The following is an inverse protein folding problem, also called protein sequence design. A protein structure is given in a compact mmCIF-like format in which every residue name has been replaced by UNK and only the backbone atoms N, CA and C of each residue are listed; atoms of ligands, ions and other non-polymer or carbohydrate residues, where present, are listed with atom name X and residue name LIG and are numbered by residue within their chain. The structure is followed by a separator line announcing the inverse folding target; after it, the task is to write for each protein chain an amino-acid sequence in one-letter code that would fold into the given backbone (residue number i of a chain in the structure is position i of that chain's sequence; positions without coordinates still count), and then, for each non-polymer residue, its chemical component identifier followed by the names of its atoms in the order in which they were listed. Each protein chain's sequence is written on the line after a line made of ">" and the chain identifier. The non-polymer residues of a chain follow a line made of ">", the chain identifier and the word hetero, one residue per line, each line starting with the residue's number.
data_IF_625525944765
#
_entry.id   IF_625525944765
#
_cell.length_a   1.000
_cell.length_b   1.000
_cell.length_c   1.000
_cell.angle_alpha   90.00
_cell.angle_beta   90.00
_cell.angle_gamma   90.00
#
_symmetry.space_group_name_H-M   'P 1'
#
loop_
_entity.id
_entity.type
_entity.pdbx_description
1 polymer ?
#
# COMPACT_ATOMS: atom_id res chain seq x y z
N UNK A 1 -7.59 2.15 11.90
CA UNK A 1 -6.80 3.15 13.06
C UNK A 1 -7.06 5.04 12.80
N UNK A 2 -6.97 5.28 14.22
CA UNK A 2 -6.94 7.10 13.37
C UNK A 2 -6.06 7.88 12.88
N UNK A 3 -5.95 7.82 12.51
CA UNK A 3 -4.54 8.61 11.27
C UNK A 3 -4.44 10.21 11.99
N UNK A 4 -3.59 10.73 12.25
CA UNK A 4 -3.57 12.56 12.70
C UNK A 4 -4.43 13.16 11.71
N UNK A 5 -4.92 14.71 12.50
CA UNK A 5 -5.86 15.47 10.99
C UNK A 5 -4.95 15.35 10.33
N UNK A 6 -5.03 16.10 9.08
CA UNK A 6 -4.30 16.52 8.16
C UNK A 6 -3.96 18.17 8.35
N UNK A 7 -2.74 18.35 8.32
CA UNK A 7 -2.64 19.69 9.03
C UNK A 7 -3.52 20.89 7.79
N UNK A 8 -3.93 21.85 7.99
CA UNK A 8 -4.87 22.96 7.45
C UNK A 8 -4.64 23.12 6.02
N UNK A 9 -2.48 23.51 5.83
CA UNK A 9 -2.27 23.38 4.82
C UNK A 9 -2.21 22.58 3.80
N UNK A 10 -1.87 21.02 3.85
CA UNK A 10 -2.13 20.39 3.38
C UNK A 10 -3.80 20.20 2.76
N UNK A 11 -4.52 20.11 3.81
CA UNK A 11 -6.15 20.04 3.42
C UNK A 11 -6.67 21.28 2.32
N UNK A 12 -5.66 22.45 2.32
CA UNK A 12 -6.12 23.35 1.25
C UNK A 12 -5.46 23.06 -0.01
N UNK A 13 -4.28 22.60 0.39
CA UNK A 13 -3.44 22.10 -0.93
C UNK A 13 -4.26 20.75 -1.83
N UNK A 14 -4.51 19.88 -1.17
CA UNK A 14 -5.40 18.86 -1.54
C UNK A 14 -6.95 19.54 -2.33
N UNK A 15 -7.28 20.15 -1.66
CA UNK A 15 -8.39 21.17 -2.08
C UNK A 15 -8.32 21.58 -3.83
N UNK A 16 -7.38 22.62 -3.41
CA UNK A 16 -6.70 23.45 -4.44
C UNK A 16 -6.66 22.59 -5.77
N UNK A 17 -5.30 21.78 -5.66
CA UNK A 17 -5.10 20.38 -6.00
C UNK A 17 -6.28 19.89 -7.19
N UNK A 18 -7.34 19.41 -5.92
CA UNK A 18 -8.64 18.54 -6.61
C UNK A 18 -9.34 19.65 -7.70
N UNK A 19 -9.47 20.62 -7.22
CA UNK A 19 -10.46 21.48 -7.90
C UNK A 19 -9.47 22.13 -9.26
N UNK A 20 -8.22 22.57 -9.54
CA UNK A 20 -7.77 22.69 -10.55
C UNK A 20 -8.08 21.28 -11.23
N UNK A 21 -6.98 20.31 -11.05
CA UNK A 21 -7.27 18.79 -12.01
C UNK A 21 -9.28 18.85 -12.39
N UNK A 22 -9.98 18.97 -11.75
CA UNK A 22 -11.71 19.26 -11.78
C UNK A 22 -11.82 19.86 -13.51
N UNK A 23 -11.29 21.14 -13.20
CA UNK A 23 -11.38 22.18 -13.91
C UNK A 23 -10.85 21.93 -15.32
N UNK A 24 -9.39 20.88 -15.79
CA UNK A 24 -8.84 20.57 -16.58
C UNK A 24 -9.65 19.39 -17.14
N UNK A 25 -10.47 18.36 -16.25
CA UNK A 25 -10.75 17.07 -16.80
C UNK A 25 -12.43 17.58 -17.34
N UNK A 26 -13.12 18.81 -17.09
CA UNK A 26 -13.53 19.29 -17.80
C UNK A 26 -13.48 19.78 -19.04
N UNK A 27 -12.33 20.77 -18.97
CA UNK A 27 -12.07 20.96 -20.55
C UNK A 27 -11.67 20.06 -21.32
N UNK A 28 -10.92 19.30 -20.87
CA UNK A 28 -10.33 17.96 -21.59
C UNK A 28 -11.88 17.27 -22.40
N UNK A 29 -12.45 16.92 -20.82
CA UNK A 29 -13.63 15.49 -21.80
C UNK A 29 -14.78 16.47 -22.17
N UNK A 30 -15.28 17.59 -21.72
CA UNK A 30 -16.00 18.00 -21.67
C UNK A 30 -16.32 19.54 -21.93
N UNK A 31 -15.86 19.65 -23.35
CA UNK A 31 -15.32 21.04 -23.93
C UNK A 31 -16.68 21.56 -24.74
N UNK A 32 -16.75 22.46 -23.91
CA UNK A 32 -18.43 23.25 -23.77
C UNK A 32 -19.56 22.73 -22.65
N UNK A 33 -19.17 22.56 -21.89
CA UNK A 33 -20.21 22.24 -20.98
C UNK A 33 -19.70 22.23 -19.31
N UNK A 34 -18.70 23.74 -19.67
CA UNK A 34 -18.34 24.24 -18.08
C UNK A 34 -18.91 23.82 -17.38
N UNK A 35 -19.74 24.71 -17.05
CA UNK A 35 -20.60 25.58 -15.68
C UNK A 35 -21.55 24.27 -14.74
N UNK A 36 -22.19 23.50 -15.74
CA UNK A 36 -22.89 22.14 -15.55
C UNK A 36 -22.19 20.93 -15.15
N UNK A 37 -21.43 20.49 -15.73
CA UNK A 37 -20.69 19.29 -15.99
C UNK A 37 -19.70 19.19 -14.31
N UNK A 38 -18.91 20.53 -14.32
CA UNK A 38 -17.67 20.59 -13.20
C UNK A 38 -18.05 19.72 -12.02
N UNK A 39 -19.21 20.29 -11.22
CA UNK A 39 -19.96 19.84 -10.17
C UNK A 39 -20.23 18.32 -9.68
N UNK A 40 -20.38 18.02 -11.35
CA UNK A 40 -21.42 16.30 -11.83
C UNK A 40 -20.13 15.82 -11.32
N UNK A 41 -18.84 15.73 -11.83
CA UNK A 41 -17.99 15.16 -12.19
C UNK A 41 -16.75 15.00 -10.93
N UNK A 42 -16.79 16.09 -9.84
CA UNK A 42 -16.34 15.73 -8.66
C UNK A 42 -16.69 16.78 -7.95
N UNK A 43 -17.94 16.74 -7.12
CA UNK A 43 -18.29 17.50 -6.21
C UNK A 43 -17.36 17.55 -4.63
N UNK A 44 -17.46 19.32 -4.38
CA UNK A 44 -16.90 20.22 -3.66
C UNK A 44 -17.12 18.76 -2.04
N UNK A 45 -18.57 17.99 -1.79
CA UNK A 45 -18.34 17.10 -1.25
C UNK A 45 -17.00 16.09 -0.89
N UNK A 46 -16.85 15.53 -2.33
CA UNK A 46 -15.81 14.73 -2.49
C UNK A 46 -14.62 15.23 -2.07
N UNK A 47 -14.65 16.30 -2.27
CA UNK A 47 -12.87 16.87 -2.53
C UNK A 47 -12.69 17.03 -0.81
N UNK A 48 -14.05 17.91 -0.38
CA UNK A 48 -14.05 17.71 1.48
C UNK A 48 -13.46 16.21 1.86
N UNK A 49 -14.27 15.33 1.52
CA UNK A 49 -13.94 13.63 2.37
C UNK A 49 -12.59 13.64 2.09
N UNK A 50 -11.75 13.86 0.66
CA UNK A 50 -10.29 13.51 0.12
C UNK A 50 -9.88 14.30 1.26
N UNK A 51 -9.84 15.33 1.36
CA UNK A 51 -9.24 16.24 1.97
C UNK A 51 -9.01 15.76 3.71
N UNK A 52 -10.34 15.88 4.12
CA UNK A 52 -9.97 14.98 5.68
C UNK A 52 -9.00 14.06 5.96
N UNK A 53 -8.91 13.30 4.88
CA UNK A 53 -8.08 11.59 5.11
C UNK A 53 -7.38 11.46 3.55
N UNK A 54 -6.42 12.33 3.24
CA UNK A 54 -5.85 12.42 1.67
C UNK A 54 -5.15 11.33 1.71
N UNK A 55 -4.23 10.94 2.21
CA UNK A 55 -3.44 9.81 2.75
C UNK A 55 -3.96 8.13 3.01
N UNK A 56 -5.47 8.31 3.11
CA UNK A 56 -6.60 6.97 2.93
C UNK A 56 -6.20 6.89 1.60
N UNK A 57 -6.40 8.08 0.75
CA UNK A 57 -6.86 8.25 -0.73
C UNK A 57 -5.11 7.52 -1.78
N UNK A 58 -5.51 6.12 -1.58
CA UNK A 58 -3.98 5.29 -2.27
C UNK A 58 -4.43 4.42 -3.09
N UNK A 59 -5.83 4.17 -3.58
CA UNK A 59 -6.25 3.53 -4.54
C UNK A 59 -7.85 3.73 -5.29
N UNK A 60 -7.82 3.62 -6.11
CA UNK A 60 -8.64 4.04 -6.86
C UNK A 60 -10.39 3.31 -6.26
N UNK A 61 -9.51 1.92 -5.47
CA UNK A 61 -11.10 1.26 -4.66
C UNK A 61 -11.58 1.88 -3.54
N UNK A 62 -11.05 2.86 -2.97
CA UNK A 62 -11.43 3.99 -1.80
C UNK A 62 -12.64 4.30 -2.15
N UNK A 63 -12.84 4.94 -3.40
CA UNK A 63 -14.00 5.47 -3.84
C UNK A 63 -15.33 4.66 -4.35
N UNK A 64 -15.13 3.38 -3.86
CA UNK A 64 -16.35 2.16 -3.68
C UNK A 64 -16.83 2.20 -2.50
N UNK A 65 -15.70 2.04 -1.43
CA UNK A 65 -16.14 1.81 0.09
C UNK A 65 -16.15 2.81 1.12
N UNK A 66 -15.40 3.81 0.87
CA UNK A 66 -15.21 4.49 1.92
C UNK A 66 -15.58 6.11 1.57
N UNK A 67 -15.35 6.31 0.23
CA UNK A 67 -15.96 7.65 -0.64
C UNK A 67 -16.47 7.29 -1.99
N UNK A 68 -17.73 7.16 -1.36
CA UNK A 68 -19.10 6.82 -2.76
C UNK A 68 -18.59 8.48 -3.73
N UNK A 69 -18.02 7.41 -4.88
CA UNK A 69 -17.81 9.14 -6.04
C UNK A 69 -17.73 7.72 -7.25
N UNK A 70 -18.96 8.15 -7.85
CA UNK A 70 -19.88 7.26 -9.12
C UNK A 70 -18.49 7.24 -10.01
N UNK A 71 -17.99 8.76 -10.66
CA UNK A 71 -17.51 8.93 -11.69
C UNK A 71 -15.74 8.20 -11.13
N UNK A 72 -15.73 7.90 -9.93
CA UNK A 72 -14.06 7.25 -9.39
C UNK A 72 -14.19 5.97 -9.91
N UNK A 73 -15.90 5.20 -9.72
CA UNK A 73 -15.78 3.78 -10.23
C UNK A 73 -16.67 2.90 -11.39
N UNK A 74 -15.99 3.80 -12.02
CA UNK A 74 -16.52 3.51 -13.41
C UNK A 74 -15.82 2.65 -14.05
N UNK A 75 -16.46 2.05 -15.41
CA UNK A 75 -15.50 0.39 -15.79
C UNK A 75 -13.76 0.81 -15.64
N UNK A 76 -13.49 2.07 -16.17
CA UNK A 76 -12.16 2.09 -16.33
C UNK A 76 -11.22 2.55 -15.28
N UNK A 77 -12.42 3.24 -13.99
CA UNK A 77 -11.48 3.66 -13.03
C UNK A 77 -10.49 5.37 -13.62
N UNK A 78 -11.34 6.00 -14.55
CA UNK A 78 -10.03 6.49 -15.21
C UNK A 78 -10.03 7.92 -13.94
N UNK A 79 -10.71 8.43 -14.25
CA UNK A 79 -11.06 9.57 -12.97
C UNK A 79 -10.70 9.17 -11.32
N UNK A 80 -10.61 8.35 -11.11
CA UNK A 80 -10.28 7.67 -9.81
C UNK A 80 -8.82 7.59 -9.66
N UNK A 81 -8.24 6.72 -10.90
CA UNK A 81 -6.69 7.10 -10.76
C UNK A 81 -6.17 8.12 -10.94
N UNK A 82 -6.92 9.47 -11.52
CA UNK A 82 -5.86 10.36 -11.57
C UNK A 82 -5.89 11.30 -10.76
N UNK A 83 -7.39 11.17 -9.95
CA UNK A 83 -7.54 11.62 -8.57
C UNK A 83 -7.15 11.03 -6.75
N UNK A 84 -6.10 9.87 -7.80
CA UNK A 84 -5.72 9.33 -7.03
C UNK A 84 -3.98 9.74 -6.15
N UNK A 85 -3.65 10.21 -7.80
CA UNK A 85 -2.22 10.64 -8.69
C UNK A 85 -2.17 12.06 -8.38
N UNK A 86 -3.19 12.59 -8.55
CA UNK A 86 -2.97 14.30 -7.93
C UNK A 86 -2.89 14.33 -6.22
N UNK A 87 -3.71 13.58 -6.00
CA UNK A 87 -3.47 13.32 -4.39
C UNK A 87 -2.41 12.72 -3.54
N UNK A 88 -1.35 12.33 -4.53
CA UNK A 88 0.02 11.73 -4.46
C UNK A 88 0.92 12.16 -4.42
N UNK A 89 0.51 13.44 -5.57
CA UNK A 89 1.82 14.65 -6.07
C UNK A 89 1.80 15.14 -4.78
N UNK A 90 0.67 15.70 -3.87
CA UNK A 90 0.28 16.74 -3.07
C UNK A 90 1.01 16.36 -2.03
N UNK A 91 1.01 14.91 -1.82
CA UNK A 91 1.21 14.50 -0.89
C UNK A 91 3.08 13.93 -0.59
N UNK A 92 3.57 14.28 -1.74
CA UNK A 92 4.90 14.11 -1.66
C UNK A 92 5.58 15.16 -1.46
N UNK A 93 4.78 16.48 -1.46
CA UNK A 93 4.95 17.86 -1.53
C UNK A 93 4.94 18.48 0.20
N UNK A 94 4.43 17.64 0.80
CA UNK A 94 4.00 17.48 2.43
C UNK A 94 4.19 16.02 3.08
N UNK A 95 5.29 15.75 3.37
CA UNK A 95 6.06 14.52 4.08
C UNK A 95 5.18 14.23 5.18
N UNK A 96 4.72 13.28 5.90
CA UNK A 96 4.45 13.43 7.29
C UNK A 96 5.26 12.31 8.04
N UNK A 97 6.44 13.25 8.80
CA UNK A 97 7.35 12.36 9.39
C UNK A 97 6.78 11.11 10.63
N UNK A 98 5.91 11.64 11.23
CA UNK A 98 4.86 10.35 12.21
C UNK A 98 5.03 9.15 11.11
N UNK A 99 4.31 9.02 10.37
CA UNK A 99 3.81 8.28 9.05
C UNK A 99 5.05 7.62 8.74
N UNK A 100 6.15 8.00 8.20
CA UNK A 100 7.12 7.83 7.93
C UNK A 100 7.37 6.84 8.80
N UNK A 101 8.36 6.78 9.89
CA UNK A 101 8.58 6.60 10.86
C UNK A 101 7.97 5.43 11.72
N UNK A 102 6.52 5.24 11.07
CA UNK A 102 5.92 4.08 11.70
C UNK A 102 5.69 3.47 10.10
N UNK A 103 5.50 3.44 9.42
CA UNK A 103 6.07 2.73 7.46
C UNK A 103 6.85 2.03 8.00
N UNK A 104 8.61 2.78 7.88
CA UNK A 104 9.91 2.42 8.69
C UNK A 104 9.72 1.18 9.46
N UNK A 105 9.44 1.42 10.90
CA UNK A 105 9.01 0.68 11.52
C UNK A 105 8.54 -0.71 11.24
N UNK A 106 7.19 -0.54 10.61
CA UNK A 106 6.64 -1.94 10.01
C UNK A 106 7.40 -2.66 8.89
N UNK A 107 8.28 -1.96 8.02
CA UNK A 107 9.40 -2.38 7.41
C UNK A 107 10.28 -3.03 7.61
N UNK A 108 10.85 -2.72 8.47
CA UNK A 108 11.65 -3.28 9.66
C UNK A 108 11.24 -4.79 10.38
N UNK A 109 9.95 -4.59 10.94
CA UNK A 109 9.68 -5.67 10.84
C UNK A 109 9.27 -6.85 10.35
N UNK A 110 8.84 -6.86 9.48
CA UNK A 110 8.16 -7.67 8.21
C UNK A 110 9.99 -7.81 7.66
N UNK A 111 10.79 -7.70 7.62
CA UNK A 111 12.51 -7.39 7.06
C UNK A 111 12.77 -8.77 8.27
N UNK A 112 12.54 -8.70 9.12
CA UNK A 112 13.03 -8.97 10.81
C UNK A 112 12.58 -10.72 10.72
N UNK A 113 11.13 -10.78 10.27
CA UNK A 113 10.80 -12.01 9.92
C UNK A 113 11.23 -12.70 8.90
N UNK A 114 11.52 -11.58 7.77
CA UNK A 114 11.93 -12.85 6.60
C UNK A 114 13.41 -13.53 7.10
N UNK A 115 14.21 -12.87 7.15
CA UNK A 115 15.79 -12.78 8.10
C UNK A 115 15.36 -14.60 9.08
N UNK A 116 14.57 -14.10 10.17
CA UNK A 116 14.36 -15.02 10.80
C UNK A 116 13.55 -16.24 10.30
N UNK A 117 13.12 -16.28 8.98
CA UNK A 117 12.61 -17.40 8.48
C UNK A 117 13.48 -18.22 7.51
N UNK A 118 14.37 -17.31 7.17
CA UNK A 118 15.30 -17.61 6.13
C UNK A 118 16.36 -18.25 6.76
N UNK A 119 16.53 -17.77 8.38
CA UNK A 119 17.66 -18.70 9.18
C UNK A 119 17.48 -20.29 10.09
N UNK A 120 15.98 -20.06 10.10
CA UNK A 120 15.16 -21.05 10.49
C UNK A 120 15.32 -22.50 9.21
N UNK A 121 14.88 -21.86 8.17
CA UNK A 121 15.45 -22.96 6.90
C UNK A 121 16.61 -23.20 6.58
N UNK A 122 17.76 -22.35 7.29
CA UNK A 122 19.15 -22.52 7.08
C UNK A 122 19.89 -23.61 8.05
N UNK A 123 19.16 -23.45 9.31
CA UNK A 123 19.05 -24.25 10.33
C UNK A 123 18.89 -25.69 10.23
N UNK A 124 17.48 -25.75 9.76
CA UNK A 124 16.65 -26.96 9.24
C UNK A 124 17.84 -27.92 8.01
N UNK A 125 17.86 -27.32 7.53
CA UNK A 125 18.93 -27.80 6.26
C UNK A 125 20.16 -28.16 6.83
N UNK A 126 21.20 -27.33 7.70
CA UNK A 126 22.12 -28.17 8.30
C UNK A 126 21.50 -29.10 9.50
N UNK A 127 20.48 -29.36 10.05
CA UNK A 127 20.43 -30.43 11.22
C UNK A 127 20.27 -31.61 10.27
N UNK A 128 19.50 -31.52 8.90
CA UNK A 128 19.22 -32.71 8.00
C UNK A 128 20.57 -33.65 7.75
N UNK A 129 21.66 -32.24 7.21
CA UNK A 129 23.04 -32.84 6.86
C UNK A 129 23.37 -33.63 7.70
N UNK A 130 23.43 -33.30 9.36
CA UNK A 130 24.20 -33.71 10.38
C UNK A 130 23.45 -34.77 10.37
N UNK A 131 22.24 -34.70 10.49
CA UNK A 131 21.04 -36.13 10.95
C UNK A 131 21.58 -36.97 9.92
N UNK A 132 21.90 -36.74 8.64
CA UNK A 132 22.29 -37.99 7.54
C UNK A 132 23.52 -38.35 7.50
N UNK A 133 24.44 -37.27 7.93
CA UNK A 133 26.05 -38.26 8.25
C UNK A 133 25.87 -38.51 9.58
N UNK A 134 25.30 -38.52 10.85
CA UNK A 134 24.95 -39.64 11.77
C UNK A 134 24.31 -40.67 11.70
N UNK A 135 23.57 -41.03 10.78
CA UNK A 135 22.61 -42.26 10.93
C UNK A 135 23.76 -42.96 9.97
N UNK A 136 24.48 -42.05 8.76
CA UNK A 136 25.77 -42.97 8.34
C UNK A 136 26.15 -43.57 9.07
N UNK A 137 27.62 -42.92 9.85
CA UNK A 137 28.14 -43.28 11.22
C UNK A 137 27.79 -44.28 11.93
N UNK A 138 26.18 -44.26 12.55
CA UNK A 138 25.55 -45.08 13.21
C UNK A 138 25.47 -46.72 12.50
N UNK A 139 25.05 -46.54 11.42
CA UNK A 139 24.47 -47.71 10.43
C UNK A 139 26.07 -48.42 10.25
N UNK A 140 27.05 -47.70 10.00
CA UNK A 140 28.16 -48.44 10.01
C UNK A 140 29.08 -49.24 11.56
N UNK A 141 28.44 -48.22 12.26
CA UNK A 141 29.36 -49.09 13.68
C UNK A 141 28.24 -50.19 14.12
N UNK A 142 27.12 -49.89 14.07
CA UNK A 142 25.62 -51.21 13.77
C UNK A 142 25.81 -52.16 13.31
N UNK A 143 26.47 -52.17 12.25
CA UNK A 143 26.60 -53.54 11.00
C UNK A 143 27.13 -54.33 10.94
N UNK A 144 28.32 -54.25 11.96
CA UNK A 144 29.47 -55.53 12.14
C UNK A 144 29.17 -56.30 13.27
N UNK A 145 28.26 -55.78 14.83
CA UNK A 145 27.81 -56.33 15.72
C UNK A 145 27.15 -58.40 15.34
N UNK A 146 27.05 -58.48 14.60
CA UNK A 146 25.91 -59.24 14.39
C UNK A 146 26.53 -60.36 13.34
N UNK A 147 26.38 -61.85 13.91
CA UNK A 147 26.72 -62.91 12.89
C UNK A 147 28.60 -63.11 12.13
N UNK A 148 28.85 -64.07 13.66
CA UNK A 148 29.57 -64.79 13.15
C UNK A 148 29.12 -65.81 14.34
N UNK A 149 28.31 -66.92 13.94
CA UNK A 149 27.93 -67.96 14.77
C UNK A 149 28.42 -69.13 13.93
#
# INVERSE_FOLDING_TARGET
>A
GRGSKPTEELTAAIVTGLRAWRQEAVERDFPQQLIITGKAILPNKIIEKIAERPRAVTTPHIFFSIIEWKWGTHEDCRYGNEVVAAVKAVLKDHPDEEEEKREAARREKVFDQLLALANKQRREKLRAVFQDCWDAVAAVTTGNMVSRG
#
